data_IF_680383129101
#
_entry.id   IF_680383129101
#
_cell.length_a   1.000
_cell.length_b   1.000
_cell.length_c   1.000
_cell.angle_alpha   90.00
_cell.angle_beta   90.00
_cell.angle_gamma   90.00
#
_symmetry.space_group_name_H-M   'P 1'
#
loop_
_entity.id
_entity.type
_entity.pdbx_description
1 polymer ?
#
# COMPACT_ATOMS: atom_id res chain seq x y z
N UNK A 1 -36.99 -6.78 -22.14
CA UNK A 1 -36.67 -5.29 -21.71
C UNK A 1 -35.11 -5.46 -21.13
N UNK A 2 -34.63 -4.90 -22.17
CA UNK A 2 -32.90 -5.03 -21.96
C UNK A 2 -32.68 -3.67 -20.89
N UNK A 3 -32.22 -4.39 -19.39
CA UNK A 3 -31.81 -3.63 -18.50
C UNK A 3 -31.13 -2.49 -18.54
N UNK A 4 -31.18 -1.27 -17.87
CA UNK A 4 -29.79 -0.16 -18.52
C UNK A 4 -29.51 -0.68 -16.92
N UNK A 5 -28.33 -0.95 -16.71
CA UNK A 5 -27.43 -0.91 -16.19
C UNK A 5 -26.17 0.48 -15.69
N UNK A 6 -25.95 0.94 -14.58
CA UNK A 6 -25.14 2.12 -14.17
C UNK A 6 -23.90 1.74 -14.13
N UNK A 7 -22.70 1.80 -14.86
CA UNK A 7 -21.43 1.64 -14.48
C UNK A 7 -20.81 2.92 -14.55
N UNK A 8 -19.90 2.90 -13.14
CA UNK A 8 -19.18 4.07 -12.94
C UNK A 8 -17.63 3.37 -13.04
N UNK A 9 -16.72 3.59 -13.25
CA UNK A 9 -15.31 3.60 -13.50
C UNK A 9 -14.13 4.04 -12.79
N UNK A 10 -13.80 3.82 -11.85
CA UNK A 10 -12.78 4.81 -10.83
C UNK A 10 -11.54 4.24 -11.03
N UNK A 11 -10.22 5.02 -11.77
CA UNK A 11 -8.58 4.80 -11.26
C UNK A 11 -8.77 5.05 -10.28
N UNK A 12 -8.57 4.03 -9.07
CA UNK A 12 -7.96 4.46 -7.97
C UNK A 12 -6.63 4.30 -7.78
N UNK A 13 -5.49 4.76 -8.08
CA UNK A 13 -4.50 4.91 -8.33
C UNK A 13 -3.47 4.55 -7.25
N UNK A 14 -4.43 3.31 -6.61
CA UNK A 14 -3.46 2.78 -5.53
C UNK A 14 -3.78 0.88 -5.71
N UNK A 15 -2.76 0.36 -4.68
CA UNK A 15 -2.74 -0.90 -5.12
C UNK A 15 -3.10 -2.07 -3.67
N UNK A 16 -3.10 -3.28 -3.70
CA UNK A 16 -3.19 -4.56 -2.39
C UNK A 16 -4.82 -3.44 -1.17
N UNK A 17 -3.60 -3.53 0.02
CA UNK A 17 -4.97 -2.48 0.93
C UNK A 17 -5.28 -1.65 0.44
N UNK A 18 -4.60 -0.43 -0.11
CA UNK A 18 -5.31 0.45 -0.62
C UNK A 18 -6.77 0.74 -1.35
N UNK A 19 -6.39 -0.67 -2.29
CA UNK A 19 -7.34 -0.88 -3.16
C UNK A 19 -8.52 -1.47 -2.42
N UNK A 20 -8.22 -2.64 -1.31
CA UNK A 20 -9.19 -3.51 -0.67
C UNK A 20 -9.76 -2.38 0.41
N UNK A 21 -9.50 -1.42 1.03
CA UNK A 21 -10.27 -0.33 1.49
C UNK A 21 -11.53 0.40 0.65
N UNK A 22 -10.94 0.78 -0.25
CA UNK A 22 -11.32 1.66 -1.25
C UNK A 22 -13.04 0.43 -1.60
N UNK A 23 -12.73 -0.66 -1.98
CA UNK A 23 -13.54 -1.56 -2.13
C UNK A 23 -14.40 -2.39 -0.93
N UNK A 24 -13.86 -2.30 -0.05
CA UNK A 24 -14.71 -2.53 1.07
C UNK A 24 -15.81 -1.07 1.84
N UNK A 25 -15.38 0.09 1.67
CA UNK A 25 -16.21 1.30 1.39
C UNK A 25 -17.27 1.30 0.96
N UNK A 26 -16.97 0.84 -0.68
CA UNK A 26 -18.11 0.81 -1.82
C UNK A 26 -19.34 -0.05 -1.30
N UNK A 27 -18.47 -1.51 -1.20
CA UNK A 27 -19.46 -2.42 -0.29
C UNK A 27 -20.87 -2.19 0.50
N UNK A 28 -19.57 -1.72 1.47
CA UNK A 28 -20.29 -1.08 2.60
C UNK A 28 -21.84 0.10 2.26
N UNK A 29 -21.29 0.83 1.94
CA UNK A 29 -21.91 2.20 1.23
C UNK A 29 -23.46 0.95 0.29
N UNK A 30 -23.38 0.61 -0.57
CA UNK A 30 -23.93 -0.22 -1.16
C UNK A 30 -24.95 -1.30 -0.34
N UNK A 31 -24.29 -1.87 0.33
CA UNK A 31 -25.66 -2.91 1.74
C UNK A 31 -26.28 -1.56 2.47
N UNK A 32 -25.67 -0.74 2.58
CA UNK A 32 -26.43 0.94 3.04
C UNK A 32 -27.63 1.45 2.07
N UNK A 33 -27.66 1.07 0.48
CA UNK A 33 -28.40 1.19 -0.17
C UNK A 33 -28.13 2.62 -0.84
N UNK A 34 -27.14 3.27 -0.86
CA UNK A 34 -26.55 4.36 -1.32
C UNK A 34 -26.45 4.09 -3.23
N UNK A 35 -26.48 4.99 -3.91
CA UNK A 35 -26.53 5.13 -4.92
C UNK A 35 -25.12 4.45 -5.77
N UNK A 36 -25.15 4.62 -7.10
CA UNK A 36 -24.09 4.75 -7.78
C UNK A 36 -23.21 5.61 -7.59
N UNK A 37 -23.43 6.64 -7.77
CA UNK A 37 -23.34 8.02 -7.72
C UNK A 37 -22.60 8.19 -6.31
N UNK A 38 -23.54 8.40 -5.32
CA UNK A 38 -23.19 8.49 -3.67
C UNK A 38 -21.63 7.82 -3.58
N UNK A 39 -21.99 6.33 -4.33
CA UNK A 39 -20.30 5.51 -4.05
C UNK A 39 -19.54 6.27 -4.77
N UNK A 40 -19.50 6.91 -5.84
CA UNK A 40 -18.79 7.17 -6.67
C UNK A 40 -18.14 8.39 -6.04
N UNK A 41 -18.80 9.07 -5.64
CA UNK A 41 -18.28 10.44 -5.00
C UNK A 41 -17.60 10.12 -3.91
N UNK A 42 -17.94 9.17 -2.57
CA UNK A 42 -17.07 8.44 -1.93
C UNK A 42 -15.95 8.00 -1.81
N UNK A 43 -15.96 7.11 -2.56
CA UNK A 43 -14.78 6.39 -3.09
C UNK A 43 -13.74 7.75 -3.65
N UNK A 44 -14.05 8.42 -4.53
CA UNK A 44 -13.24 9.51 -4.65
C UNK A 44 -13.01 10.72 -3.94
N UNK A 45 -13.77 10.74 -2.60
CA UNK A 45 -12.80 11.60 -1.44
C UNK A 45 -12.27 10.62 -0.46
N UNK A 46 -12.37 9.43 -0.55
CA UNK A 46 -11.76 8.57 0.39
C UNK A 46 -10.34 7.82 -0.44
N UNK A 47 -10.06 7.94 -1.18
CA UNK A 47 -8.49 7.51 -2.31
C UNK A 47 -7.60 8.44 -2.25
N UNK A 48 -7.76 10.06 -2.04
CA UNK A 48 -6.41 10.68 -1.69
C UNK A 48 -6.39 10.78 -0.32
N UNK A 49 -7.23 10.20 0.94
CA UNK A 49 -6.49 9.90 2.10
C UNK A 49 -5.57 8.38 2.35
N UNK A 50 -5.25 7.65 1.25
CA UNK A 50 -4.82 6.24 1.30
C UNK A 50 -3.29 6.51 0.74
N UNK A 51 -2.32 6.50 1.53
CA UNK A 51 -1.10 6.79 1.53
C UNK A 51 -0.22 5.51 1.50
N UNK A 52 0.55 5.19 0.95
CA UNK A 52 1.84 3.97 1.03
C UNK A 52 3.13 4.23 1.10
N UNK A 53 3.83 3.23 1.26
CA UNK A 53 5.03 2.92 1.77
C UNK A 53 6.12 1.76 1.26
N UNK A 54 6.90 1.66 0.38
CA UNK A 54 7.06 -0.01 0.15
C UNK A 54 8.68 -0.10 0.08
N UNK A 55 8.91 -1.32 0.67
CA UNK A 55 10.20 -1.85 -0.04
C UNK A 55 10.06 -2.78 -0.61
N UNK A 56 11.00 -2.69 -2.02
CA UNK A 56 10.65 -3.24 -2.99
C UNK A 56 12.30 -3.74 -3.54
N UNK A 57 11.94 -5.51 -2.88
CA UNK A 57 13.51 -5.83 -2.87
C UNK A 57 14.18 -6.44 -4.33
N UNK A 58 13.34 -6.17 -5.57
CA UNK A 58 13.47 -6.48 -7.37
C UNK A 58 13.20 -5.33 -8.10
N UNK A 59 14.51 -4.74 -8.34
CA UNK A 59 14.28 -3.63 -9.06
C UNK A 59 14.21 -4.61 -10.71
N UNK A 60 14.82 -5.77 -10.65
CA UNK A 60 14.27 -6.99 -11.90
C UNK A 60 12.69 -6.67 -12.18
N UNK A 61 11.86 -7.11 -11.09
CA UNK A 61 10.45 -6.95 -10.95
C UNK A 61 9.88 -5.74 -11.28
N UNK A 62 10.26 -4.65 -10.80
CA UNK A 62 9.54 -3.15 -11.55
C UNK A 62 10.19 -3.21 -13.02
N UNK A 63 11.53 -3.66 -13.71
CA UNK A 63 11.95 -2.93 -14.74
C UNK A 63 11.25 -4.36 -15.48
N UNK A 64 11.00 -5.47 -15.16
CA UNK A 64 10.05 -6.14 -16.08
C UNK A 64 8.66 -5.70 -16.50
N UNK A 65 8.15 -5.06 -15.27
CA UNK A 65 7.09 -5.06 -15.14
C UNK A 65 6.60 -3.60 -15.76
N UNK A 66 7.97 -2.92 -16.39
CA UNK A 66 7.21 -2.01 -17.00
C UNK A 66 7.14 -0.35 -16.23
N UNK A 67 7.52 -0.97 -14.67
CA UNK A 67 7.38 0.10 -13.70
C UNK A 67 8.85 0.75 -13.17
N UNK A 68 9.50 0.71 -13.94
CA UNK A 68 10.69 1.49 -13.94
C UNK A 68 11.68 1.84 -15.12
N UNK A 69 11.80 2.86 -15.32
CA UNK A 69 12.37 3.18 -17.07
C UNK A 69 13.94 2.81 -17.10
N UNK A 70 14.25 2.39 -18.03
CA UNK A 70 15.33 1.52 -18.69
C UNK A 70 17.10 2.43 -18.11
N UNK A 71 16.78 3.50 -17.52
CA UNK A 71 17.65 4.22 -17.18
C UNK A 71 17.87 3.87 -15.68
N UNK A 72 17.06 3.65 -14.79
CA UNK A 72 17.35 3.29 -13.14
C UNK A 72 17.11 2.22 -13.40
N UNK A 73 17.39 0.85 -14.71
CA UNK A 73 17.76 -0.28 -14.00
C UNK A 73 19.27 -0.54 -14.48
N UNK A 74 19.78 0.13 -13.78
CA UNK A 74 21.87 0.17 -13.95
C UNK A 74 21.51 -1.25 -12.69
N UNK A 75 21.15 -2.61 -13.00
CA UNK A 75 21.19 -3.55 -11.95
C UNK A 75 22.63 -3.91 -11.45
N UNK A 76 22.40 -3.45 -9.94
CA UNK A 76 23.78 -4.24 -8.97
C UNK A 76 22.97 -4.60 -7.86
N UNK A 77 22.59 -6.45 -8.00
CA UNK A 77 22.14 -7.44 -7.72
C UNK A 77 23.08 -7.18 -5.89
N UNK A 78 23.85 -6.49 -5.95
CA UNK A 78 24.19 -6.13 -4.46
C UNK A 78 23.51 -5.82 -3.95
N UNK A 79 22.64 -5.83 -3.33
CA UNK A 79 21.22 -5.39 -2.77
C UNK A 79 22.40 -4.77 -0.99
N UNK A 80 22.77 -4.54 -0.82
CA UNK A 80 23.18 -3.82 0.52
C UNK A 80 22.45 -2.97 1.01
N UNK A 81 21.62 -2.60 0.33
CA UNK A 81 20.54 -1.55 0.71
C UNK A 81 19.20 -2.30 0.25
N UNK A 82 17.86 -1.73 1.06
CA UNK A 82 16.99 -1.80 0.78
C UNK A 82 15.96 -0.46 0.51
N UNK A 83 15.36 -0.81 -0.85
CA UNK A 83 14.64 0.47 -1.99
C UNK A 83 13.85 0.79 -1.37
N UNK A 84 13.18 1.78 -1.09
CA UNK A 84 11.92 2.51 -0.31
C UNK A 84 11.20 3.31 -1.68
N UNK A 85 10.21 2.84 -1.76
CA UNK A 85 9.11 3.79 -2.74
C UNK A 85 7.78 4.23 -1.44
N UNK A 86 7.11 5.24 -2.73
CA UNK A 86 5.62 5.41 -2.07
C UNK A 86 4.92 5.50 -3.48
N UNK A 87 3.92 5.28 -3.60
CA UNK A 87 3.06 5.68 -4.70
C UNK A 87 2.23 7.07 -4.56
N UNK A 88 1.96 7.48 -5.67
CA UNK A 88 1.97 8.78 -5.34
C UNK A 88 1.29 8.59 -6.88
N UNK A 89 0.00 9.40 -6.97
CA UNK A 89 -1.07 9.29 -8.78
C UNK A 89 -0.69 7.98 -9.58
N UNK A 90 -0.72 6.65 -8.92
CA UNK A 90 -0.41 5.70 -9.20
C UNK A 90 0.63 5.22 -10.01
N UNK A 91 1.64 6.08 -9.61
CA UNK A 91 2.99 5.32 -9.88
C UNK A 91 4.29 5.21 -8.63
N UNK A 92 5.04 4.73 -8.62
CA UNK A 92 5.74 4.37 -7.76
C UNK A 92 7.34 5.29 -7.75
N UNK A 93 7.17 6.07 -6.90
CA UNK A 93 8.28 7.47 -6.81
C UNK A 93 9.03 6.77 -5.84
N UNK A 94 10.55 6.61 -6.40
CA UNK A 94 11.94 6.18 -5.35
C UNK A 94 11.77 7.45 -4.41
N UNK A 95 11.84 7.34 -3.30
CA UNK A 95 12.25 7.89 -2.26
C UNK A 95 13.99 8.08 -1.48
N UNK A 96 14.18 6.97 -0.66
CA UNK A 96 15.25 6.05 0.23
C UNK A 96 15.79 5.34 0.18
N UNK A 97 16.64 4.78 0.58
CA UNK A 97 16.96 3.23 0.90
C UNK A 97 17.69 2.96 2.36
N UNK A 98 16.68 1.89 2.88
CA UNK A 98 17.07 1.38 3.91
C UNK A 98 18.33 0.57 3.70
N UNK A 99 19.23 0.28 5.16
CA UNK A 99 20.60 -0.26 5.20
C UNK A 99 20.21 -1.75 5.53
N UNK A 100 19.33 -2.21 6.37
CA UNK A 100 18.84 -3.26 6.85
C UNK A 100 17.24 -3.03 7.27
N UNK A 101 16.92 -4.34 7.59
CA UNK A 101 15.46 -3.91 8.21
C UNK A 101 15.16 -3.52 9.42
N UNK A 102 16.02 -2.84 10.16
CA UNK A 102 16.35 -2.54 11.36
C UNK A 102 15.86 -0.99 11.14
N UNK A 103 16.56 -0.41 10.23
CA UNK A 103 16.54 0.58 9.59
C UNK A 103 15.24 1.00 8.93
N UNK A 104 14.41 -0.19 8.06
CA UNK A 104 13.31 -0.19 7.55
C UNK A 104 11.95 0.21 8.58
N UNK A 105 11.95 -0.65 9.92
CA UNK A 105 10.84 -0.38 10.72
C UNK A 105 10.74 0.83 10.68
N UNK A 106 12.34 1.59 11.26
CA UNK A 106 11.96 3.26 11.59
C UNK A 106 12.00 3.92 10.60
N UNK A 107 12.02 3.72 9.37
CA UNK A 107 11.42 4.36 8.32
C UNK A 107 10.21 4.09 8.07
N UNK A 108 9.22 3.04 8.47
CA UNK A 108 8.14 2.71 8.19
C UNK A 108 7.16 3.30 9.40
N UNK A 109 7.73 3.46 11.15
CA UNK A 109 7.59 4.07 11.75
C UNK A 109 7.44 5.97 11.83
N UNK A 110 8.40 6.46 10.73
CA UNK A 110 8.33 7.76 11.22
C UNK A 110 7.14 8.34 9.79
N UNK A 111 6.91 7.40 8.92
CA UNK A 111 5.85 7.57 7.75
C UNK A 111 4.55 7.54 8.78
N UNK A 112 3.90 6.86 9.81
CA UNK A 112 2.82 6.65 10.48
C UNK A 112 2.80 7.95 11.23
N UNK A 113 4.09 8.47 11.45
CA UNK A 113 3.93 9.76 12.53
C UNK A 113 3.27 10.75 11.54
N UNK A 114 3.94 11.08 10.24
CA UNK A 114 3.26 11.81 9.42
C UNK A 114 1.95 12.52 9.56
N UNK A 115 1.29 11.82 10.18
CA UNK A 115 -0.39 11.57 10.31
C UNK A 115 -0.57 11.94 11.41
N UNK A 116 -1.65 12.73 12.05
CA UNK A 116 -2.37 13.12 13.01
C UNK A 116 -3.08 11.59 13.45
N UNK A 117 -4.44 11.68 12.77
CA UNK A 117 -5.32 10.47 13.21
C UNK A 117 -5.30 9.86 11.84
N UNK A 118 -5.80 8.12 11.98
CA UNK A 118 -5.65 6.83 11.21
C UNK A 118 -6.98 6.31 11.25
N UNK A 119 -7.85 6.19 10.44
CA UNK A 119 -8.68 5.02 10.33
C UNK A 119 -8.03 3.51 10.35
N UNK A 120 -6.76 3.51 9.87
CA UNK A 120 -6.44 1.74 9.41
C UNK A 120 -5.01 1.72 8.78
N UNK A 121 -4.32 0.75 9.52
CA UNK A 121 -2.72 0.53 8.58
C UNK A 121 -2.95 -0.90 8.18
N UNK A 122 -2.56 -1.09 6.75
CA UNK A 122 -2.30 -2.29 6.25
C UNK A 122 -1.21 -2.74 6.18
N UNK A 123 -0.29 -3.75 6.38
CA UNK A 123 0.38 -4.57 5.85
C UNK A 123 0.83 -5.66 4.80
N UNK A 124 1.26 -5.48 3.66
CA UNK A 124 1.89 -6.13 2.80
C UNK A 124 2.77 -7.11 3.03
N UNK A 125 2.85 -8.62 3.12
CA UNK A 125 4.10 -9.20 3.41
C UNK A 125 4.28 -10.19 2.14
N UNK A 126 5.68 -10.33 1.99
CA UNK A 126 6.49 -11.03 1.06
C UNK A 126 6.37 -12.54 1.44
N UNK A 127 7.24 -13.63 0.89
CA UNK A 127 6.96 -15.09 1.41
C UNK A 127 8.43 -15.28 0.98
N UNK A 128 8.97 -16.10 2.16
CA UNK A 128 8.45 -15.73 3.52
C UNK A 128 7.98 -14.04 4.15
N UNK A 129 7.02 -14.53 5.29
CA UNK A 129 6.70 -13.45 5.49
C UNK A 129 7.39 -12.34 6.89
N UNK A 130 7.09 -11.55 6.71
CA UNK A 130 7.95 -10.38 7.44
C UNK A 130 7.66 -9.98 9.23
N UNK A 131 7.51 -11.77 9.82
CA UNK A 131 6.69 -11.60 11.16
C UNK A 131 7.62 -11.05 12.25
N UNK A 132 9.11 -10.95 11.90
CA UNK A 132 9.84 -10.25 13.25
C UNK A 132 9.83 -8.75 12.97
N UNK A 133 9.87 -8.40 12.09
CA UNK A 133 9.73 -6.54 11.33
C UNK A 133 8.24 -6.04 11.60
N UNK A 134 7.35 -6.99 10.83
CA UNK A 134 5.58 -6.59 11.88
C UNK A 134 5.42 -6.61 12.89
N UNK A 135 5.88 -7.15 13.78
CA UNK A 135 5.91 -7.77 15.02
C UNK A 135 6.65 -6.34 15.86
N UNK A 136 7.50 -5.90 15.53
CA UNK A 136 8.35 -4.92 15.84
C UNK A 136 8.17 -3.42 15.45
N UNK A 137 7.48 -3.65 14.44
CA UNK A 137 7.12 -1.88 13.75
C UNK A 137 5.71 -2.09 14.82
N UNK A 138 4.46 -3.22 15.25
CA UNK A 138 3.50 -3.10 16.14
C UNK A 138 3.88 -2.81 17.49
N UNK A 139 4.94 -3.19 18.16
CA UNK A 139 5.09 -2.46 19.45
C UNK A 139 5.47 -1.18 19.45
N UNK A 140 6.38 -0.66 18.48
CA UNK A 140 7.06 0.70 18.58
C UNK A 140 5.44 1.47 18.13
N UNK A 141 4.61 0.75 17.72
CA UNK A 141 2.80 1.73 17.22
C UNK A 141 2.19 1.64 18.27
N UNK A 142 2.31 1.24 18.91
CA UNK A 142 1.11 0.48 20.18
C UNK A 142 1.14 1.93 21.20
N UNK A 143 1.53 2.27 21.39
CA UNK A 143 1.86 3.40 22.63
C UNK A 143 1.16 5.06 22.09
N UNK A 144 1.09 4.62 20.72
CA UNK A 144 0.67 5.97 19.91
C UNK A 144 -0.98 5.69 19.30
N UNK A 145 -0.84 4.77 19.13
CA UNK A 145 -2.28 3.96 18.01
C UNK A 145 -2.55 2.60 19.01
N UNK A 146 -2.65 2.24 20.05
CA UNK A 146 -3.05 1.22 20.83
C UNK A 146 -4.63 0.55 20.18
N UNK A 147 -5.81 1.41 19.76
CA UNK A 147 -7.14 1.13 19.02
C UNK A 147 -7.05 0.95 17.54
N UNK A 148 -5.87 1.04 16.68
CA UNK A 148 -6.02 1.27 15.41
C UNK A 148 -5.95 -0.02 14.93
N UNK A 149 -6.66 -0.17 13.77
CA UNK A 149 -6.77 -1.35 12.80
C UNK A 149 -5.83 -1.37 12.39
N UNK A 150 -4.94 -2.67 12.55
CA UNK A 150 -3.85 -3.16 11.92
C UNK A 150 -4.40 -3.97 11.01
N UNK A 151 -4.05 -4.50 10.09
CA UNK A 151 -4.25 -5.76 9.31
C UNK A 151 -3.06 -6.34 8.59
N UNK A 152 -2.74 -7.74 8.59
CA UNK A 152 -1.60 -8.07 7.85
C UNK A 152 -1.70 -9.07 6.43
N UNK A 153 -1.72 -8.68 5.57
CA UNK A 153 -1.82 -9.93 4.20
C UNK A 153 -0.47 -10.79 3.70
N UNK A 154 -0.36 -11.62 2.86
CA UNK A 154 0.62 -12.36 2.34
C UNK A 154 -0.05 -11.44 0.79
N UNK A 155 1.18 -10.83 0.12
CA UNK A 155 1.36 -10.09 -1.32
C UNK A 155 0.63 -11.24 -1.91
N UNK A 156 -0.54 -10.67 -3.20
CA UNK A 156 -0.77 -11.52 -4.65
C UNK A 156 0.21 -12.10 -5.70
N UNK A 157 0.03 -12.75 -5.92
CA UNK A 157 1.13 -13.85 -6.93
C UNK A 157 1.10 -12.24 -8.07
N UNK A 158 -0.33 -12.01 -8.52
CA UNK A 158 0.00 -10.88 -9.39
C UNK A 158 1.39 -9.70 -8.95
N UNK A 159 0.76 -8.69 -7.59
CA UNK A 159 1.73 -7.82 -6.77
C UNK A 159 2.82 -8.52 -6.99
N UNK A 160 3.35 -10.05 -6.57
CA UNK A 160 4.40 -10.46 -6.50
C UNK A 160 5.50 -10.16 -7.42
N UNK A 161 4.74 -10.64 -8.94
CA UNK A 161 5.25 -10.36 -9.86
C UNK A 161 5.94 -8.98 -10.35
N UNK A 162 5.27 -8.19 -10.09
CA UNK A 162 5.11 -7.02 -10.53
C UNK A 162 6.53 -6.62 -9.01
N UNK A 163 6.48 -6.54 -8.01
CA UNK A 163 7.43 -5.76 -7.20
C UNK A 163 8.59 -6.73 -6.51
N UNK A 164 8.01 -7.88 -6.86
CA UNK A 164 9.28 -9.59 -6.54
C UNK A 164 8.49 -9.81 -5.01
N UNK A 165 8.54 -11.41 -4.48
CA UNK A 165 8.21 -11.57 -3.60
C UNK A 165 9.01 -11.44 -2.13
N UNK A 166 9.51 -11.00 -1.99
CA UNK A 166 10.21 -10.22 -0.98
C UNK A 166 10.52 -9.17 -0.39
N UNK A 167 8.84 -8.55 -0.45
CA UNK A 167 9.00 -7.21 -0.39
C UNK A 167 7.70 -6.56 1.08
N UNK A 168 7.98 -5.51 1.46
CA UNK A 168 7.63 -5.43 2.32
C UNK A 168 6.38 -3.88 2.18
N UNK A 169 5.28 -3.89 2.67
CA UNK A 169 4.23 -2.37 2.37
C UNK A 169 3.55 -2.38 3.27
N UNK A 170 3.41 -0.98 3.61
CA UNK A 170 2.49 -0.50 4.70
C UNK A 170 1.54 0.56 3.62
N UNK A 171 0.58 0.46 4.12
CA UNK A 171 -0.63 1.27 3.42
C UNK A 171 -1.43 1.72 5.01
N UNK A 172 -1.74 3.68 4.76
CA UNK A 172 -2.12 4.21 6.06
C UNK A 172 -3.40 4.27 5.12
N UNK A 173 -4.66 4.85 5.60
CA UNK A 173 -5.64 5.64 5.67
C UNK A 173 -6.37 6.25 6.66
N UNK A 174 -5.66 7.44 6.26
CA UNK A 174 -6.01 8.83 7.07
C UNK A 174 -7.56 9.31 7.53
N UNK A 175 -7.74 9.29 8.69
CA UNK A 175 -9.21 10.22 8.94
C UNK A 175 -9.47 10.86 8.15
N UNK A 176 -11.46 11.55 8.21
CA UNK A 176 -11.55 12.14 7.61
C UNK A 176 -11.25 13.72 8.20
#
# INVERSE_FOLDING_TARGET
>A
MEGQVEIEVIDSQTVATGLGLAVQSASKAAEQGESVIEISERIRSLLPRIYSVLCISGLSYLHRSGYLGKAQATIGEHLKMLPIYVLEEGELIPTQKARNYRHLIDLLQEFVTEFEILDHIGLIQGVPAFENETRTLRERLAPDYAELSISEHIISPELSLMIGPHSLGMFILQSE
#
